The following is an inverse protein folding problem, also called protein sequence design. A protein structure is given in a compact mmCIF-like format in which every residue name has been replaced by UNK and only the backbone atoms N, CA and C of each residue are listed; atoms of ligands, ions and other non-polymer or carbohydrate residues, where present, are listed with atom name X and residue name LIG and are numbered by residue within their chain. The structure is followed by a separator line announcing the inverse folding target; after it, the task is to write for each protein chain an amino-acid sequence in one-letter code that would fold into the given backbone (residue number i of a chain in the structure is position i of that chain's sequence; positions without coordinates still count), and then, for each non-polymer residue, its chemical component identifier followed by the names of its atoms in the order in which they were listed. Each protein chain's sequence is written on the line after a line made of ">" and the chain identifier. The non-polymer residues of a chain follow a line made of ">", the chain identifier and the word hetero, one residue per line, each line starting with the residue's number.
data_IF_795815679796
#
_entry.id   IF_795815679796
#
_cell.length_a   1.000
_cell.length_b   1.000
_cell.length_c   1.000
_cell.angle_alpha   90.00
_cell.angle_beta   90.00
_cell.angle_gamma   90.00
#
_symmetry.space_group_name_H-M   'P 1'
#
loop_
_entity.id
_entity.type
_entity.pdbx_description
1 polymer ?
#
# COMPACT_ATOMS: atom_id res chain seq x y z
N UNK A 1 89.98 -38.40 44.93
CA UNK A 1 89.03 -38.30 46.10
C UNK A 1 88.46 -37.19 46.72
N UNK A 2 87.11 -36.84 46.76
CA UNK A 2 86.74 -35.63 47.34
C UNK A 2 86.67 -34.10 46.34
N UNK A 3 85.45 -33.40 46.09
CA UNK A 3 84.57 -33.22 46.67
C UNK A 3 83.67 -32.34 46.05
N UNK A 4 82.08 -32.56 45.99
CA UNK A 4 81.15 -31.25 45.02
C UNK A 4 81.10 -29.68 45.68
N UNK A 5 80.83 -28.87 44.84
CA UNK A 5 79.60 -28.32 44.73
C UNK A 5 80.05 -27.17 43.37
N UNK A 6 78.72 -27.03 43.21
CA UNK A 6 77.34 -26.61 43.04
C UNK A 6 77.73 -24.59 42.96
N UNK A 7 76.75 -24.03 41.83
CA UNK A 7 76.70 -22.61 41.60
C UNK A 7 76.80 -22.60 40.09
N UNK A 8 75.61 -22.00 39.48
CA UNK A 8 74.29 -21.03 39.88
C UNK A 8 73.84 -20.91 38.34
N UNK A 9 72.44 -21.39 38.16
CA UNK A 9 71.40 -20.60 37.36
C UNK A 9 71.65 -19.74 36.72
N UNK A 10 71.18 -19.14 35.31
CA UNK A 10 70.00 -18.68 34.99
C UNK A 10 70.31 -19.27 33.28
N UNK A 11 68.56 -19.90 33.28
CA UNK A 11 68.14 -20.09 31.45
C UNK A 11 67.55 -19.13 31.99
N UNK A 12 67.70 -17.52 30.91
CA UNK A 12 66.41 -16.88 29.98
C UNK A 12 65.19 -17.57 29.56
N UNK A 13 64.44 -17.50 30.32
CA UNK A 13 62.95 -17.91 29.32
C UNK A 13 62.14 -17.15 28.99
N UNK A 14 62.28 -16.57 27.76
CA UNK A 14 61.65 -15.29 27.01
C UNK A 14 60.15 -15.50 26.66
N UNK A 15 59.38 -15.42 27.53
CA UNK A 15 57.84 -15.57 26.99
C UNK A 15 57.41 -14.09 26.97
N UNK A 16 57.03 -14.22 25.06
CA UNK A 16 56.17 -13.43 24.76
C UNK A 16 54.86 -13.29 24.49
N UNK A 17 54.28 -12.39 25.52
CA UNK A 17 53.02 -12.36 25.98
C UNK A 17 52.20 -11.80 24.80
N UNK A 18 52.09 -12.49 23.83
CA UNK A 18 51.14 -11.12 22.92
C UNK A 18 49.49 -11.37 23.38
N UNK A 19 49.59 -10.28 23.69
CA UNK A 19 48.23 -9.71 23.82
C UNK A 19 47.11 -9.44 22.62
N UNK A 20 46.51 -10.66 22.54
CA UNK A 20 45.21 -10.29 21.30
C UNK A 20 43.86 -9.37 22.04
N UNK A 21 43.83 -8.10 21.38
CA UNK A 21 43.12 -7.09 21.63
C UNK A 21 41.93 -8.15 20.75
N UNK A 22 40.97 -7.99 20.99
CA UNK A 22 40.01 -9.21 20.14
C UNK A 22 38.39 -7.81 20.19
N UNK A 23 39.23 -6.93 18.75
CA UNK A 23 37.81 -6.00 18.56
C UNK A 23 36.78 -6.61 18.18
N UNK A 24 35.59 -7.02 19.31
CA UNK A 24 34.40 -7.57 18.64
C UNK A 24 34.24 -6.49 17.30
N UNK A 25 34.04 -6.57 16.73
CA UNK A 25 33.41 -5.94 15.72
C UNK A 25 31.99 -6.31 15.61
N UNK A 26 31.21 -4.38 16.59
CA UNK A 26 29.57 -5.13 16.00
C UNK A 26 29.12 -5.28 14.58
N UNK A 27 29.20 -5.95 14.49
CA UNK A 27 28.37 -6.28 13.18
C UNK A 27 26.77 -5.48 13.11
N UNK A 28 27.01 -4.51 12.41
CA UNK A 28 25.95 -3.41 12.12
C UNK A 28 25.28 -4.61 10.57
N UNK A 29 24.09 -5.43 11.05
CA UNK A 29 23.60 -5.86 9.86
C UNK A 29 23.00 -4.79 9.22
N UNK A 30 23.73 -3.93 8.27
CA UNK A 30 23.20 -3.64 7.09
C UNK A 30 22.07 -4.36 6.69
N UNK A 31 20.73 -4.00 6.63
CA UNK A 31 19.66 -4.58 6.03
C UNK A 31 19.66 -4.64 4.75
N UNK A 32 20.74 -5.56 4.19
CA UNK A 32 20.58 -5.67 2.83
C UNK A 32 18.94 -5.90 2.25
N UNK A 33 18.49 -5.08 1.90
CA UNK A 33 16.72 -5.46 1.70
C UNK A 33 16.65 -5.79 0.65
N UNK A 34 16.74 -7.34 0.96
CA UNK A 34 15.42 -8.13 -0.06
C UNK A 34 14.51 -7.44 -0.67
N UNK A 35 13.82 -7.32 -2.00
CA UNK A 35 13.32 -6.34 -2.45
C UNK A 35 11.92 -6.34 -2.02
N UNK A 36 11.45 -7.02 -1.12
CA UNK A 36 10.25 -6.54 -0.29
C UNK A 36 10.14 -5.04 -0.09
N UNK A 37 8.52 -4.85 -0.95
CA UNK A 37 8.12 -3.77 -0.57
C UNK A 37 7.60 -2.91 0.71
N UNK A 38 7.80 -1.50 1.08
CA UNK A 38 8.02 -1.21 2.04
C UNK A 38 6.56 -2.16 3.17
N UNK A 39 6.75 -2.80 4.31
CA UNK A 39 6.07 -3.57 4.82
C UNK A 39 5.03 -2.65 5.08
N UNK A 40 3.34 -3.23 4.58
CA UNK A 40 2.29 -2.32 4.93
C UNK A 40 1.76 -0.68 3.99
N UNK A 41 2.97 -0.68 3.04
CA UNK A 41 2.32 0.32 1.71
C UNK A 41 1.33 -0.53 0.95
N UNK A 42 -0.21 -0.27 0.73
CA UNK A 42 -0.78 -1.13 0.07
C UNK A 42 -2.10 -0.10 -0.64
N UNK A 43 -2.43 -0.20 -2.04
CA UNK A 43 -3.73 0.14 -2.30
C UNK A 43 -4.84 0.32 -1.41
N UNK A 44 -5.87 1.01 -1.23
CA UNK A 44 -6.70 0.99 -0.45
C UNK A 44 -8.36 1.39 -1.01
N UNK A 45 -8.35 1.59 -1.62
CA UNK A 45 -10.08 1.84 -2.33
C UNK A 45 -9.56 2.47 -3.53
N UNK A 46 -10.88 2.20 -4.99
CA UNK A 46 -10.55 2.69 -6.47
C UNK A 46 -11.72 3.14 -6.41
N UNK A 47 -12.10 4.08 -7.09
CA UNK A 47 -13.54 4.83 -7.90
C UNK A 47 -13.18 5.15 -9.84
N UNK A 48 -13.47 4.03 -10.26
CA UNK A 48 -13.23 4.25 -11.90
C UNK A 48 -14.23 4.92 -12.60
N UNK A 49 -15.66 4.84 -12.27
CA UNK A 49 -16.10 5.32 -12.96
C UNK A 49 -17.38 6.83 -11.87
N UNK A 50 -16.43 8.17 -12.14
CA UNK A 50 -17.44 9.01 -11.38
C UNK A 50 -18.44 9.16 -11.76
N UNK A 51 -19.71 9.72 -10.99
CA UNK A 51 -20.84 10.15 -11.72
C UNK A 51 -21.04 11.21 -10.80
N UNK A 52 -20.44 11.98 -9.99
CA UNK A 52 -20.02 13.42 -9.87
C UNK A 52 -19.29 13.56 -9.32
N UNK A 53 -19.07 14.72 -8.66
CA UNK A 53 -17.58 15.62 -8.48
C UNK A 53 -17.06 15.12 -7.53
N UNK A 54 -16.20 14.53 -7.55
CA UNK A 54 -15.01 13.66 -6.20
C UNK A 54 -14.07 14.63 -6.10
N UNK A 55 -13.62 15.54 -6.95
CA UNK A 55 -12.16 16.51 -6.93
C UNK A 55 -12.58 17.14 -5.73
N UNK A 56 -13.70 18.47 -6.05
CA UNK A 56 -14.87 18.94 -5.06
C UNK A 56 -14.51 20.94 -6.06
N UNK A 57 -13.88 20.86 -7.10
CA UNK A 57 -14.12 21.60 -7.90
C UNK A 57 -15.49 21.88 -8.31
N UNK A 58 -16.60 22.06 -8.30
CA UNK A 58 -17.90 22.03 -8.34
C UNK A 58 -18.15 21.56 -9.80
N UNK A 59 -17.82 20.84 -10.54
CA UNK A 59 -18.21 20.42 -11.83
C UNK A 59 -17.50 18.67 -12.07
N UNK A 60 -19.29 17.97 -12.52
CA UNK A 60 -18.79 16.55 -12.80
C UNK A 60 -17.75 16.54 -14.22
N UNK A 61 -16.27 15.74 -14.19
CA UNK A 61 -15.72 15.39 -15.23
C UNK A 61 -15.42 13.84 -15.06
N UNK A 62 -16.16 13.05 -15.86
CA UNK A 62 -15.28 11.61 -15.84
C UNK A 62 -13.75 11.10 -15.53
N UNK A 63 -13.15 11.91 -16.20
CA UNK A 63 -11.69 11.63 -15.79
C UNK A 63 -10.67 12.52 -14.50
N UNK A 64 -11.45 13.51 -14.06
CA UNK A 64 -10.91 14.18 -12.77
C UNK A 64 -11.43 14.17 -11.42
N UNK A 65 -12.58 13.84 -11.76
CA UNK A 65 -13.73 12.87 -10.77
C UNK A 65 -12.76 10.99 -10.08
N UNK A 66 -11.97 10.48 -11.23
CA UNK A 66 -11.64 8.99 -10.85
C UNK A 66 -10.96 9.33 -9.82
N UNK A 67 -10.62 8.36 -8.94
CA UNK A 67 -9.58 8.50 -7.93
C UNK A 67 -9.30 7.08 -6.90
N UNK A 68 -8.37 6.84 -6.72
CA UNK A 68 -7.05 5.68 -5.99
C UNK A 68 -6.86 6.42 -4.73
N UNK A 69 -6.76 5.24 -3.84
CA UNK A 69 -6.37 5.48 -2.52
C UNK A 69 -5.07 4.76 -2.41
N UNK A 70 -3.91 4.99 -1.45
CA UNK A 70 -3.44 4.19 -0.88
C UNK A 70 -2.81 4.72 0.42
N UNK A 71 -3.00 3.46 1.21
CA UNK A 71 -2.61 3.26 2.71
C UNK A 71 -1.82 3.03 3.32
N UNK A 72 -0.91 3.20 4.28
CA UNK A 72 0.09 2.80 4.96
C UNK A 72 -0.24 1.95 6.41
N UNK A 73 -0.58 0.82 6.24
CA UNK A 73 -1.01 -0.47 7.36
C UNK A 73 0.35 -0.33 7.89
N UNK A 74 1.95 -0.33 7.45
CA UNK A 74 2.86 -0.05 8.36
C UNK A 74 3.04 0.39 9.50
N UNK A 75 3.81 0.30 10.52
CA UNK A 75 3.94 1.10 11.72
C UNK A 75 5.04 2.03 11.20
N UNK A 76 5.45 2.21 10.64
CA UNK A 76 6.59 3.30 10.22
C UNK A 76 6.07 4.14 9.58
N UNK A 77 6.85 5.75 9.05
CA UNK A 77 6.45 6.33 8.46
C UNK A 77 7.30 6.23 7.06
N UNK A 78 6.43 6.51 5.63
CA UNK A 78 7.30 6.43 4.77
C UNK A 78 7.69 7.51 3.83
N UNK A 79 9.06 7.66 3.46
CA UNK A 79 8.64 8.69 2.18
C UNK A 79 8.67 7.97 0.72
N UNK A 80 7.84 8.94 0.27
CA UNK A 80 6.89 8.47 -1.27
C UNK A 80 7.91 8.66 -2.53
N UNK A 81 8.79 9.19 -2.32
CA UNK A 81 9.26 10.20 -3.71
C UNK A 81 9.45 9.21 -4.89
N UNK A 82 9.70 7.91 -4.20
CA UNK A 82 9.79 6.41 -5.03
C UNK A 82 8.45 5.84 -6.01
N UNK A 83 7.80 6.46 -5.41
CA UNK A 83 6.45 5.76 -5.15
C UNK A 83 5.62 6.04 -6.04
N UNK A 84 4.93 5.21 -7.16
CA UNK A 84 4.00 5.58 -8.47
C UNK A 84 2.64 4.99 -8.35
N UNK A 85 1.73 5.94 -9.42
CA UNK A 85 0.92 4.42 -9.04
C UNK A 85 1.06 4.63 -10.80
N UNK A 86 0.10 3.55 -11.66
CA UNK A 86 0.29 3.20 -12.42
C UNK A 86 -1.70 2.14 -12.89
N UNK A 87 -1.86 2.21 -14.45
CA UNK A 87 -3.02 1.49 -14.95
C UNK A 87 -2.41 -0.20 -15.00
N UNK A 88 -3.71 -0.58 -16.31
CA UNK A 88 -3.61 -1.99 -16.28
C UNK A 88 -2.66 -2.01 -17.19
N UNK A 89 -1.95 -1.19 -18.25
CA UNK A 89 -0.89 -1.38 -18.72
C UNK A 89 0.59 -0.97 -18.36
N UNK A 90 0.50 -0.59 -17.16
CA UNK A 90 1.38 -0.37 -16.11
C UNK A 90 2.32 1.16 -16.71
N UNK A 91 1.25 2.02 -17.44
CA UNK A 91 1.90 3.60 -17.43
C UNK A 91 1.90 4.25 -16.38
N UNK A 92 2.65 4.67 -16.00
CA UNK A 92 3.22 5.59 -14.30
C UNK A 92 1.92 6.76 -14.69
N UNK A 93 0.67 6.88 -13.98
CA UNK A 93 -0.37 7.81 -14.11
C UNK A 93 -0.16 9.37 -13.03
N UNK A 94 0.71 8.61 -11.80
CA UNK A 94 0.92 9.55 -10.90
C UNK A 94 2.40 8.93 -10.01
N UNK A 95 3.13 10.19 -9.22
CA UNK A 95 4.09 9.67 -8.73
C UNK A 95 4.18 10.63 -7.38
N UNK A 96 3.59 10.23 -6.43
CA UNK A 96 4.11 10.43 -4.97
C UNK A 96 4.69 11.52 -4.45
N UNK A 97 4.87 12.24 -3.59
CA UNK A 97 6.23 13.07 -3.05
C UNK A 97 5.83 13.33 -1.73
N UNK A 98 6.75 13.72 -0.93
CA UNK A 98 6.74 14.02 1.03
C UNK A 98 6.49 12.53 1.52
N UNK A 99 5.80 12.24 2.88
CA UNK A 99 5.70 11.58 3.63
C UNK A 99 4.55 10.81 3.90
N UNK A 100 4.17 9.06 4.34
CA UNK A 100 2.78 8.87 4.36
C UNK A 100 2.54 8.43 5.94
N UNK A 101 1.64 8.80 6.89
CA UNK A 101 2.30 8.35 8.37
C UNK A 101 1.64 6.87 8.73
N UNK A 102 2.13 6.27 9.87
CA UNK A 102 1.11 4.87 10.19
C UNK A 102 0.26 4.93 10.31
N UNK A 103 -1.01 4.36 9.52
CA UNK A 103 -2.57 4.08 9.45
C UNK A 103 -2.89 5.35 8.64
N UNK A 104 -2.10 6.74 8.25
CA UNK A 104 -2.65 7.53 6.69
C UNK A 104 -3.06 6.76 6.02
N UNK A 105 -4.32 7.45 4.93
CA UNK A 105 -4.58 7.06 3.74
C UNK A 105 -4.32 8.66 3.11
N UNK A 106 -3.60 8.15 1.46
CA UNK A 106 -3.72 9.34 0.56
C UNK A 106 -4.62 9.32 -0.48
N UNK A 107 -5.50 10.13 -0.77
CA UNK A 107 -6.75 10.15 -1.80
C UNK A 107 -5.78 11.22 -3.21
N UNK A 108 -5.82 9.94 -4.14
CA UNK A 108 -5.43 10.52 -5.56
C UNK A 108 -7.10 10.80 -6.89
N UNK A 109 -6.78 12.31 -6.76
CA UNK A 109 -8.03 12.37 -7.57
C UNK A 109 -7.43 12.55 -9.30
N UNK A 110 -8.01 12.35 -9.96
CA UNK A 110 -8.07 12.56 -11.49
C UNK A 110 -7.47 13.58 -11.76
N UNK A 111 -7.73 15.09 -11.39
CA UNK A 111 -7.58 16.46 -11.90
C UNK A 111 -5.76 16.28 -10.73
N UNK A 112 -5.58 15.72 -9.63
CA UNK A 112 -4.51 15.98 -9.15
C UNK A 112 -3.61 14.49 -10.06
N UNK A 113 -4.04 13.94 -10.61
CA UNK A 113 -3.17 12.81 -11.36
C UNK A 113 -2.48 13.86 -13.07
N UNK A 114 -3.89 14.50 -13.18
CA UNK A 114 -3.77 15.43 -14.69
C UNK A 114 -2.83 16.53 -14.22
N UNK A 115 -2.54 17.19 -12.80
CA UNK A 115 -1.41 18.12 -12.55
C UNK A 115 -0.36 17.76 -12.74
N UNK A 116 -0.39 16.65 -11.85
CA UNK A 116 1.22 16.19 -11.91
C UNK A 116 1.48 16.10 -13.08
N UNK A 117 0.84 15.09 -13.92
CA UNK A 117 1.58 14.92 -15.30
C UNK A 117 1.83 16.04 -16.01
N UNK A 118 1.06 17.40 -15.83
CA UNK A 118 1.16 18.30 -16.65
C UNK A 118 2.46 19.02 -16.58
N UNK A 119 2.80 18.75 -15.27
CA UNK A 119 4.15 19.72 -14.44
C UNK A 119 5.15 18.66 -14.51
N UNK A 120 4.89 17.55 -15.53
CA UNK A 120 6.04 16.82 -15.92
C UNK A 120 6.37 16.71 -17.18
N UNK A 121 5.72 17.70 -17.85
CA UNK A 121 5.48 17.50 -19.58
C UNK A 121 4.75 16.65 -20.18
N UNK A 122 4.27 15.53 -18.82
CA UNK A 122 3.57 14.12 -19.28
C UNK A 122 2.24 14.41 -20.48
N UNK A 123 1.69 13.82 -21.27
CA UNK A 123 0.34 13.71 -21.65
C UNK A 123 -0.49 13.48 -20.24
N UNK A 124 -1.90 14.68 -20.33
CA UNK A 124 -2.40 14.59 -19.34
C UNK A 124 -3.76 13.51 -19.65
N UNK A 125 -3.56 12.26 -19.18
CA UNK A 125 -4.73 11.36 -19.30
C UNK A 125 -5.60 11.25 -17.95
N UNK A 126 -4.84 11.42 -16.62
CA UNK A 126 -5.44 11.46 -15.22
C UNK A 126 -5.03 10.09 -15.19
N UNK A 127 -5.88 9.28 -14.02
CA UNK A 127 -5.87 8.19 -13.56
C UNK A 127 -6.36 6.97 -14.71
N UNK A 128 -7.04 7.19 -16.04
CA UNK A 128 -7.51 6.71 -16.90
C UNK A 128 -7.92 5.02 -16.32
N UNK A 129 -8.61 5.11 -15.47
CA UNK A 129 -9.43 3.68 -14.76
C UNK A 129 -10.87 3.20 -16.17
N UNK A 130 -10.34 2.28 -16.52
CA UNK A 130 -11.51 1.36 -17.58
C UNK A 130 -12.35 1.24 -16.73
N UNK A 131 -13.82 1.87 -16.73
CA UNK A 131 -15.35 1.25 -16.54
C UNK A 131 -15.67 -0.22 -16.53
N UNK A 132 -14.99 -0.57 -17.57
CA UNK A 132 -15.14 -2.39 -18.21
C UNK A 132 -14.21 -3.65 -16.98
N UNK A 133 -13.28 -2.84 -16.28
CA UNK A 133 -12.36 -3.29 -15.81
C UNK A 133 -11.08 -2.74 -15.92
N UNK A 134 -10.11 -2.87 -14.79
CA UNK A 134 -8.53 -2.24 -15.30
C UNK A 134 -8.07 -3.25 -13.89
N UNK A 135 -6.94 -2.61 -13.97
CA UNK A 135 -5.65 -3.28 -12.87
C UNK A 135 -4.82 -1.90 -12.82
N UNK A 136 -5.08 -1.40 -11.43
CA UNK A 136 -4.25 -0.75 -10.83
C UNK A 136 -2.44 -1.41 -10.19
N UNK A 137 -1.71 -0.50 -10.73
CA UNK A 137 -0.58 -0.87 -9.64
C UNK A 137 0.00 0.27 -8.43
N UNK A 138 0.45 -0.10 -7.76
CA UNK A 138 1.50 0.45 -6.64
C UNK A 138 2.74 0.23 -6.72
N UNK A 139 3.71 0.75 -7.18
CA UNK A 139 4.99 0.76 -7.88
C UNK A 139 5.93 1.43 -6.86
N UNK A 140 6.83 0.68 -6.80
CA UNK A 140 8.29 1.62 -6.45
C UNK A 140 9.37 1.53 -7.35
N UNK A 141 9.65 2.71 -7.54
CA UNK A 141 10.75 3.21 -8.70
C UNK A 141 11.95 3.38 -7.86
N UNK A 142 12.77 2.59 -7.81
CA UNK A 142 14.70 2.88 -7.15
C UNK A 142 16.11 2.87 -8.37
N UNK A 143 16.32 3.82 -8.65
CA UNK A 143 17.30 3.89 -9.36
C UNK A 143 16.53 3.19 -10.97
N UNK A 144 16.91 2.68 -11.68
CA UNK A 144 16.62 1.76 -13.13
C UNK A 144 15.55 0.71 -12.76
N UNK A 145 15.42 0.25 -11.09
CA UNK A 145 14.50 -1.07 -11.10
C UNK A 145 13.15 -0.16 -10.75
N UNK A 146 11.95 -1.11 -10.83
CA UNK A 146 10.79 -0.47 -10.68
C UNK A 146 10.05 -2.16 -10.52
N UNK A 147 9.45 -2.14 -9.45
CA UNK A 147 8.60 -3.06 -8.50
C UNK A 147 7.70 -3.29 -7.74
N UNK A 148 6.41 -4.15 -8.15
CA UNK A 148 5.04 -4.02 -7.77
C UNK A 148 4.86 -4.23 -6.24
N UNK A 149 4.40 -3.04 -5.56
CA UNK A 149 4.44 -3.01 -3.99
C UNK A 149 3.19 -3.78 -3.97
N UNK A 150 2.24 -3.07 -4.47
CA UNK A 150 0.52 -3.86 -4.65
C UNK A 150 0.01 -3.33 -5.40
N UNK A 151 -1.04 -4.57 -6.17
CA UNK A 151 -1.83 -4.25 -7.29
C UNK A 151 -3.29 -5.49 -7.15
N UNK A 152 -4.34 -4.52 -7.30
CA UNK A 152 -5.79 -5.03 -7.88
C UNK A 152 -6.20 -4.63 -8.71
N UNK A 153 -6.98 -5.96 -9.24
CA UNK A 153 -7.94 -6.15 -10.42
C UNK A 153 -8.89 -5.80 -9.83
N UNK A 154 -9.87 -4.82 -10.81
CA UNK A 154 -11.47 -4.71 -10.49
C UNK A 154 -12.07 -5.07 -12.16
N UNK A 155 -13.51 -5.51 -11.67
CA UNK A 155 -14.35 -5.73 -13.29
C UNK A 155 -15.25 -4.84 -13.31
N UNK A 156 -16.58 -4.63 -13.98
CA UNK A 156 -16.95 -3.85 -14.67
C UNK A 156 -18.41 -3.47 -13.40
N UNK A 157 -18.36 -4.59 -12.29
CA UNK A 157 -19.41 -4.16 -11.24
C UNK A 157 -19.08 -3.02 -10.22
N UNK A 158 -17.80 -3.49 -9.94
CA UNK A 158 -17.06 -2.48 -9.34
C UNK A 158 -16.62 -1.19 -10.26
N UNK A 159 -16.22 -1.38 -11.36
CA UNK A 159 -16.51 0.13 -12.15
C UNK A 159 -17.89 1.00 -12.77
N UNK A 160 -18.73 0.47 -11.96
CA UNK A 160 -20.02 0.77 -12.15
C UNK A 160 -19.72 2.55 -11.62
N UNK A 161 -20.93 3.07 -12.14
CA UNK A 161 -21.22 4.77 -11.87
C UNK A 161 -20.43 4.34 -10.05
N UNK A 162 -20.30 5.71 -9.82
CA UNK A 162 -20.21 5.83 -8.36
C UNK A 162 -19.97 4.86 -7.32
N UNK A 163 -19.49 3.55 -7.67
CA UNK A 163 -19.26 2.60 -7.00
C UNK A 163 -17.55 2.47 -7.19
N UNK A 164 -17.01 2.30 -5.82
CA UNK A 164 -15.97 1.82 -5.57
C UNK A 164 -15.43 0.94 -5.20
N UNK A 165 -14.21 0.05 -5.07
CA UNK A 165 -14.14 -1.40 -4.68
C UNK A 165 -12.86 -1.01 -3.87
N UNK A 166 -12.92 -1.61 -2.44
CA UNK A 166 -11.96 -1.22 -1.29
C UNK A 166 -11.70 -2.43 -0.23
N UNK A 167 -10.50 -2.70 0.37
CA UNK A 167 -10.50 -3.30 1.17
C UNK A 167 -11.80 -2.71 2.59
N UNK A 168 -11.73 -3.71 3.38
CA UNK A 168 -13.13 -3.97 3.99
C UNK A 168 -13.00 -3.62 4.97
N UNK A 169 -11.89 -3.14 5.61
CA UNK A 169 -11.11 -2.28 7.06
C UNK A 169 -9.68 -1.99 6.62
N UNK A 170 -9.41 -1.26 7.54
CA UNK A 170 -7.53 -0.68 8.03
C UNK A 170 -6.86 -2.02 8.07
N UNK A 171 -7.08 -3.11 8.59
CA UNK A 171 -6.82 -4.26 8.95
C UNK A 171 -6.69 -5.48 7.50
N UNK A 172 -7.72 -5.42 6.70
CA UNK A 172 -8.41 -6.79 5.66
C UNK A 172 -7.54 -6.52 4.36
N UNK A 173 -7.29 -7.61 4.19
CA UNK A 173 -6.80 -7.96 2.72
C UNK A 173 -7.89 -8.60 1.49
N UNK A 174 -9.40 -8.12 2.42
CA UNK A 174 -10.27 -8.81 1.31
C UNK A 174 -10.73 -7.23 0.84
N UNK A 175 -11.13 -7.36 -0.42
CA UNK A 175 -11.86 -6.52 -1.28
C UNK A 175 -13.13 -6.66 -1.20
N UNK A 176 -13.75 -5.68 -1.39
CA UNK A 176 -15.48 -5.55 -0.97
C UNK A 176 -15.84 -4.70 -1.90
N UNK A 177 -16.77 -4.65 -2.47
CA UNK A 177 -17.81 -3.23 -3.07
C UNK A 177 -18.17 -2.14 -2.46
N UNK A 178 -18.00 -0.90 -2.38
CA UNK A 178 -18.75 0.38 -2.06
C UNK A 178 -19.51 0.97 -3.05
N UNK A 179 -20.89 0.85 -2.95
CA UNK A 179 -22.14 0.70 -3.43
C UNK A 179 -23.14 1.61 -3.26
N UNK A 180 -23.23 2.33 -1.93
CA UNK A 180 -24.26 2.90 -1.26
C UNK A 180 -24.95 3.93 -2.19
N UNK A 181 -24.15 4.54 -3.06
CA UNK A 181 -24.69 5.69 -3.75
C UNK A 181 -25.11 5.23 -4.82
N UNK A 182 -24.68 4.02 -5.69
CA UNK A 182 -25.25 3.32 -6.54
C UNK A 182 -25.33 1.84 -6.39
N UNK A 183 -26.50 1.10 -5.77
CA UNK A 183 -26.22 -0.43 -5.41
C UNK A 183 -25.99 -0.95 -6.36
N UNK A 184 -25.53 -2.02 -6.09
CA UNK A 184 -24.99 -3.19 -7.24
C UNK A 184 -26.82 -4.41 -6.61
N UNK A 185 -27.47 -4.62 -6.91
CA UNK A 185 -28.40 -5.94 -7.05
C UNK A 185 -28.58 -7.13 -7.95
N UNK A 186 -27.32 -6.72 -8.66
CA UNK A 186 -26.99 -7.93 -9.24
C UNK A 186 -26.55 -9.39 -8.77
N UNK A 187 -26.39 -10.65 -9.29
CA UNK A 187 -25.74 -11.75 -8.66
C UNK A 187 -24.27 -12.54 -8.77
N UNK A 188 -23.85 -10.94 -9.99
CA UNK A 188 -22.48 -11.29 -9.64
C UNK A 188 -20.80 -10.76 -8.88
N UNK A 189 -19.98 -11.28 -9.01
CA UNK A 189 -18.84 -11.52 -7.78
C UNK A 189 -18.29 -9.91 -8.24
N UNK A 190 -17.99 -8.85 -7.18
CA UNK A 190 -18.12 -9.00 -6.05
C UNK A 190 -19.78 -8.61 -6.05
N UNK A 191 -20.66 -9.32 -4.62
CA UNK A 191 -21.75 -9.04 -4.69
C UNK A 191 -21.76 -7.46 -4.09
N UNK A 192 -22.84 -6.78 -4.02
CA UNK A 192 -23.29 -5.27 -3.55
C UNK A 192 -23.67 -5.79 -2.01
N UNK A 193 -22.96 -4.43 -1.43
CA UNK A 193 -22.61 -4.46 -0.68
C UNK A 193 -23.65 -3.73 0.60
N UNK A 194 -24.13 -2.14 -0.06
CA UNK A 194 -24.41 -0.87 0.63
C UNK A 194 -23.49 -0.27 1.73
N UNK A 195 -22.10 -0.50 1.62
CA UNK A 195 -20.97 0.01 2.43
C UNK A 195 -20.76 1.29 0.75
N UNK A 196 -20.73 2.48 1.64
CA UNK A 196 -20.40 4.05 1.40
C UNK A 196 -19.07 3.92 0.79
N UNK A 197 -18.36 4.52 -0.26
CA UNK A 197 -17.48 4.85 -0.50
C UNK A 197 -16.48 5.84 0.53
N UNK A 198 -15.17 5.54 0.57
CA UNK A 198 -14.41 6.26 1.70
C UNK A 198 -13.08 7.44 1.37
N UNK A 199 -13.53 8.45 0.26
CA UNK A 199 -12.68 9.03 -0.11
C UNK A 199 -12.17 9.74 1.02
N UNK A 200 -10.34 10.15 1.37
CA UNK A 200 -9.98 10.72 2.21
C UNK A 200 -9.96 10.07 3.73
N UNK A 201 -11.11 8.67 3.46
CA UNK A 201 -11.07 8.32 4.60
C UNK A 201 -11.02 6.70 5.15
N UNK A 202 -11.14 6.29 6.47
CA UNK A 202 -10.46 5.10 6.86
C UNK A 202 -11.79 4.37 6.32
N UNK A 203 -11.31 3.15 5.45
CA UNK A 203 -12.13 1.78 4.54
C UNK A 203 -12.91 1.57 6.16
N UNK A 204 -14.58 1.23 6.06
CA UNK A 204 -15.32 0.85 6.85
C UNK A 204 -16.55 0.19 6.77
N UNK A 205 -17.69 -1.22 6.69
CA UNK A 205 -18.21 -1.43 6.13
C UNK A 205 -19.24 -1.60 7.61
N UNK A 206 -19.80 -0.57 8.35
CA UNK A 206 -21.00 -0.99 9.39
C UNK A 206 -22.36 -1.44 8.33
N UNK A 207 -22.36 -2.43 7.98
CA UNK A 207 -23.78 -2.81 7.07
C UNK A 207 -24.49 -3.32 8.26
N UNK A 208 -25.56 -2.82 9.14
CA UNK A 208 -26.42 -3.76 9.85
C UNK A 208 -26.89 -5.40 9.07
N UNK A 209 -25.78 -5.85 9.86
CA UNK A 209 -25.93 -7.35 9.86
C UNK A 209 -27.12 -7.45 11.38
N UNK A 210 -28.07 -6.59 11.56
CA UNK A 210 -29.28 -7.58 12.09
C UNK A 210 -29.39 -8.71 11.75
N UNK A 211 -28.47 -9.96 12.57
CA UNK A 211 -29.17 -11.16 12.70
C UNK A 211 -30.26 -11.49 12.92
N UNK A 212 -30.83 -11.06 11.63
CA UNK A 212 -32.71 -11.67 11.21
C UNK A 212 -32.36 -13.39 11.28
N UNK A 213 -32.95 -13.69 12.38
CA UNK A 213 -33.37 -15.57 12.49
C UNK A 213 -33.95 -15.81 11.60
N UNK A 214 -34.28 -16.67 10.75
CA UNK A 214 -35.06 -17.37 9.89
C UNK A 214 -36.33 -17.45 10.18
N UNK A 215 -36.73 -17.04 11.67
CA UNK A 215 -38.00 -16.88 12.02
C UNK A 215 -38.76 -15.46 11.73
N UNK A 216 -37.69 -14.58 11.84
CA UNK A 216 -37.94 -12.51 11.65
C UNK A 216 -38.70 -12.78 10.31
N UNK A 217 -38.05 -13.16 9.20
CA UNK A 217 -38.52 -13.34 7.52
C UNK A 217 -39.67 -13.71 7.04
N UNK A 218 -39.89 -14.82 8.05
CA UNK A 218 -41.59 -15.55 7.73
C UNK A 218 -42.72 -14.64 8.18
N UNK A 219 -42.44 -13.92 9.50
CA UNK A 219 -43.41 -12.59 9.69
C UNK A 219 -43.96 -12.06 8.93
N UNK A 220 -43.37 -11.29 7.56
CA UNK A 220 -43.45 -10.74 6.84
C UNK A 220 -44.25 -11.10 5.65
N UNK A 221 -44.44 -11.86 5.57
CA UNK A 221 -45.46 -12.47 4.15
C UNK A 221 -46.83 -13.92 5.08
N UNK A 222 -47.44 -13.28 6.19
CA UNK A 222 -48.83 -13.74 6.79
C UNK A 222 -49.67 -12.16 6.16
#
# INVERSE_FOLDING_TARGET
>A
MHMVRWGGVVWALVIAVAAAVAIEAVSVRHAEGDGRAAPGLRLNEILAAPARDWDGDGLYDSKDDEWVEIQNAGPDVLAMDEYRLGDGVRTVRFGFSGTIAPGEVKLIVGSAAVAWQRSRGLTTAGLSLNNSGDQVYLLRVTGPDTTTVDTHTYGSIEGGSDRSVGRASTGSEDWILFDSLNRYTGSGTPAGTGCSPTPGGVNGCTTHVGSETWGAIKRLYQ
#
